data_IF_159420386678
#
_entry.id   IF_159420386678
#
_cell.length_a   1.000
_cell.length_b   1.000
_cell.length_c   1.000
_cell.angle_alpha   90.00
_cell.angle_beta   90.00
_cell.angle_gamma   90.00
#
_symmetry.space_group_name_H-M   'P 1'
#
loop_
_entity.id
_entity.type
_entity.pdbx_description
1 polymer ?
#
# COMPACT_ATOMS: atom_id res chain seq x y z
N UNK A 1 13.82 45.84 -17.29
CA UNK A 1 13.32 44.01 -17.78
C UNK A 1 14.44 43.46 -16.75
N UNK A 2 15.84 43.94 -16.15
CA UNK A 2 16.74 43.37 -15.28
C UNK A 2 16.62 43.39 -13.90
N UNK A 3 15.44 44.39 -13.37
CA UNK A 3 15.03 43.77 -11.90
C UNK A 3 13.83 42.45 -11.09
N UNK A 4 13.03 42.61 -12.39
CA UNK A 4 12.15 41.41 -12.16
C UNK A 4 12.68 40.21 -12.35
N UNK A 5 14.16 39.57 -12.90
CA UNK A 5 14.34 38.44 -13.01
C UNK A 5 15.16 38.34 -11.85
N UNK A 6 15.72 39.24 -11.03
CA UNK A 6 16.21 39.36 -9.30
C UNK A 6 15.25 38.64 -8.58
N UNK A 7 13.97 39.35 -8.68
CA UNK A 7 12.80 38.84 -7.78
C UNK A 7 12.48 37.94 -7.61
N UNK A 8 12.00 37.29 -8.86
CA UNK A 8 12.04 35.88 -8.88
C UNK A 8 12.65 35.09 -8.29
N UNK A 9 13.96 35.18 -8.92
CA UNK A 9 15.47 34.26 -8.36
C UNK A 9 15.29 34.12 -6.27
N UNK A 10 14.83 35.39 -6.53
CA UNK A 10 14.99 35.26 -4.72
C UNK A 10 13.94 34.52 -4.09
N UNK A 11 12.54 34.69 -5.06
CA UNK A 11 11.35 33.92 -4.32
C UNK A 11 11.71 32.69 -4.14
N UNK A 12 12.40 32.32 -5.76
CA UNK A 12 12.16 30.61 -5.82
C UNK A 12 13.12 30.29 -4.66
N UNK A 13 14.54 31.15 -4.66
CA UNK A 13 15.36 30.71 -3.96
C UNK A 13 14.70 30.37 -2.11
N UNK A 14 14.06 31.58 -1.33
CA UNK A 14 13.59 31.11 -0.52
C UNK A 14 12.40 30.46 -0.60
N UNK A 15 11.61 29.95 -1.18
CA UNK A 15 10.57 28.78 -1.65
C UNK A 15 11.16 27.82 -1.39
N UNK A 16 12.79 27.50 -1.78
CA UNK A 16 13.32 26.23 -2.17
C UNK A 16 13.68 26.17 -0.66
N UNK A 17 14.83 26.89 0.13
CA UNK A 17 14.85 27.41 1.70
C UNK A 17 13.93 27.08 2.79
N UNK A 18 13.03 27.43 2.44
CA UNK A 18 11.53 27.22 3.61
C UNK A 18 11.13 25.83 3.10
N UNK A 19 11.20 24.75 2.24
CA UNK A 19 10.83 23.90 1.72
C UNK A 19 12.00 22.72 2.09
N UNK A 20 13.04 23.44 2.25
CA UNK A 20 14.14 22.90 3.17
C UNK A 20 14.39 22.76 4.41
N UNK A 21 14.13 24.34 5.15
CA UNK A 21 13.67 24.49 6.29
C UNK A 21 12.90 23.48 6.98
N UNK A 22 11.45 23.65 6.45
CA UNK A 22 10.01 22.74 6.90
C UNK A 22 10.55 20.72 6.87
N UNK A 23 11.39 20.66 6.02
CA UNK A 23 12.01 19.26 5.90
C UNK A 23 13.14 19.21 7.12
N UNK A 24 13.79 20.07 7.33
CA UNK A 24 14.93 19.72 8.29
C UNK A 24 14.23 20.57 9.52
N UNK A 25 13.20 20.00 10.13
CA UNK A 25 12.21 19.74 11.22
C UNK A 25 11.83 18.56 11.58
N UNK A 26 12.60 18.07 10.39
CA UNK A 26 12.55 16.13 10.65
C UNK A 26 13.77 15.32 10.62
N UNK A 27 14.45 16.09 11.37
CA UNK A 27 15.55 15.91 11.63
C UNK A 27 16.19 14.99 12.65
N UNK A 28 14.77 14.68 13.25
CA UNK A 28 15.02 13.82 14.97
C UNK A 28 15.04 12.54 14.68
N UNK A 29 14.71 12.09 13.73
CA UNK A 29 15.38 10.41 13.38
C UNK A 29 16.18 9.54 12.88
N UNK A 30 16.96 8.93 13.58
CA UNK A 30 18.08 8.36 14.12
C UNK A 30 18.18 7.19 13.68
N UNK A 31 19.58 5.79 13.03
CA UNK A 31 19.77 5.01 12.46
C UNK A 31 19.34 4.45 13.90
N UNK A 32 19.05 4.34 15.14
CA UNK A 32 18.87 3.58 16.12
C UNK A 32 17.72 3.54 16.48
N UNK A 33 16.41 4.29 15.91
CA UNK A 33 15.46 4.76 15.96
C UNK A 33 14.74 3.28 14.64
N UNK A 34 15.11 3.50 13.80
CA UNK A 34 15.10 2.81 12.51
C UNK A 34 14.74 1.74 13.08
N UNK A 35 16.69 1.55 13.61
CA UNK A 35 16.78 -0.21 14.02
C UNK A 35 15.73 -0.81 15.10
N UNK A 36 15.48 -0.09 16.02
CA UNK A 36 14.35 0.27 17.28
C UNK A 36 12.68 -0.31 16.56
N UNK A 37 12.21 0.39 15.63
CA UNK A 37 11.16 0.47 14.91
C UNK A 37 11.02 -1.19 14.29
N UNK A 38 12.30 -1.37 13.71
CA UNK A 38 12.35 -2.57 12.92
C UNK A 38 12.16 -4.35 13.86
N UNK A 39 13.09 -3.72 14.77
CA UNK A 39 12.64 -4.79 15.95
C UNK A 39 11.47 -5.15 16.44
N UNK A 40 10.72 -4.22 16.81
CA UNK A 40 9.37 -3.89 17.82
C UNK A 40 8.59 -4.34 16.22
N UNK A 41 8.94 -4.18 15.06
CA UNK A 41 8.07 -4.49 13.63
C UNK A 41 7.72 -6.55 13.69
N UNK A 42 9.27 -6.71 13.70
CA UNK A 42 9.69 -8.22 13.15
C UNK A 42 8.90 -8.54 14.43
N UNK A 43 9.00 -8.91 16.05
CA UNK A 43 8.65 -8.93 17.37
C UNK A 43 7.13 -9.05 17.09
N UNK A 44 6.32 -8.23 16.81
CA UNK A 44 4.83 -7.81 16.18
C UNK A 44 4.36 -8.82 15.78
N UNK A 45 5.31 -8.92 14.43
CA UNK A 45 4.87 -9.96 13.12
C UNK A 45 5.27 -11.65 13.64
N UNK A 46 5.72 -11.74 14.35
CA UNK A 46 6.25 -13.05 14.59
C UNK A 46 5.20 -13.76 15.91
N UNK A 47 4.48 -13.00 16.96
CA UNK A 47 3.90 -12.49 18.06
C UNK A 47 2.64 -13.11 17.15
N UNK A 48 2.11 -11.87 16.11
CA UNK A 48 1.09 -12.63 15.12
C UNK A 48 0.96 -13.77 14.73
N UNK A 49 1.98 -13.95 13.81
CA UNK A 49 2.14 -15.61 13.30
C UNK A 49 1.78 -16.38 14.10
N UNK A 50 2.14 -16.41 15.74
CA UNK A 50 2.15 -17.54 16.51
C UNK A 50 1.18 -17.74 16.85
N UNK A 51 -0.17 -16.60 16.80
CA UNK A 51 -1.41 -16.24 17.31
C UNK A 51 -2.07 -15.55 17.14
N UNK A 52 -2.51 -15.92 15.60
CA UNK A 52 -3.47 -14.66 14.86
C UNK A 52 -4.30 -14.11 15.66
N UNK A 53 -4.40 -12.53 15.77
CA UNK A 53 -5.74 -12.08 16.04
C UNK A 53 -6.06 -9.99 15.86
N UNK A 54 -7.13 -9.76 15.06
CA UNK A 54 -7.03 -8.95 14.96
C UNK A 54 -6.45 -7.64 15.51
N UNK A 55 -6.22 -7.83 17.44
CA UNK A 55 -5.83 -7.19 17.82
C UNK A 55 -4.28 -6.81 17.86
N UNK A 56 -4.06 -7.94 17.20
CA UNK A 56 -2.06 -7.40 16.92
C UNK A 56 -2.34 -6.84 15.62
N UNK A 57 -2.66 -6.90 14.85
CA UNK A 57 -2.35 -6.17 13.46
C UNK A 57 -2.02 -4.86 13.50
N UNK A 58 -3.19 -4.12 14.62
CA UNK A 58 -2.85 -2.69 14.91
C UNK A 58 -1.25 -2.15 15.43
N UNK A 59 -0.87 -3.03 16.28
CA UNK A 59 0.92 -3.16 16.51
C UNK A 59 1.54 -3.59 15.24
N UNK A 60 1.20 -4.38 14.64
CA UNK A 60 2.21 -4.79 13.67
C UNK A 60 2.10 -3.35 12.07
N UNK A 61 0.70 -3.10 11.91
CA UNK A 61 0.74 -1.78 11.37
C UNK A 61 1.57 0.13 11.64
N UNK A 62 1.57 -0.47 12.82
CA UNK A 62 1.80 0.87 14.08
C UNK A 62 3.92 1.09 13.36
N UNK A 63 4.18 -0.37 14.23
CA UNK A 63 5.52 -0.23 14.03
C UNK A 63 6.31 -0.73 12.61
N UNK A 64 5.33 -1.10 11.39
CA UNK A 64 6.21 -1.14 9.71
C UNK A 64 5.95 0.06 9.74
N UNK A 65 4.70 1.02 9.71
CA UNK A 65 4.86 3.03 9.49
C UNK A 65 5.99 2.99 9.80
N UNK A 66 6.25 3.09 11.49
CA UNK A 66 7.52 3.81 11.71
C UNK A 66 8.89 3.59 11.33
N UNK A 67 9.32 2.30 11.14
CA UNK A 67 10.32 1.94 10.09
C UNK A 67 10.40 2.51 8.95
N UNK A 68 9.33 1.81 8.14
CA UNK A 68 9.12 2.77 7.02
C UNK A 68 9.90 4.12 6.56
N UNK A 69 8.93 5.05 7.58
CA UNK A 69 9.22 6.60 7.50
C UNK A 69 10.59 6.81 8.09
N UNK A 70 10.65 5.78 9.29
CA UNK A 70 12.51 6.29 9.44
C UNK A 70 13.39 5.98 8.23
N UNK A 71 12.97 4.91 7.38
CA UNK A 71 13.94 4.55 6.56
C UNK A 71 13.98 5.44 5.15
N UNK A 72 12.94 5.81 4.81
CA UNK A 72 12.80 6.59 3.88
C UNK A 72 13.44 7.47 4.09
N UNK A 73 13.53 8.45 4.99
CA UNK A 73 14.10 9.56 5.83
C UNK A 73 15.05 9.63 5.62
N UNK A 74 15.70 8.98 6.25
CA UNK A 74 17.67 8.24 6.12
C UNK A 74 17.98 8.37 4.61
N UNK A 75 17.76 7.60 3.82
CA UNK A 75 17.86 6.93 2.66
C UNK A 75 17.95 8.59 1.43
N UNK A 76 16.62 9.21 1.85
CA UNK A 76 16.60 10.47 1.21
C UNK A 76 17.78 11.21 1.27
N UNK A 77 18.25 11.43 2.85
CA UNK A 77 19.21 11.95 3.01
C UNK A 77 20.79 12.22 2.63
N UNK A 78 20.67 10.51 2.35
CA UNK A 78 22.22 9.99 2.09
C UNK A 78 22.18 10.60 0.13
N UNK A 79 21.11 10.72 -0.23
CA UNK A 79 20.72 10.83 -2.06
C UNK A 79 20.77 11.72 -2.21
N UNK A 80 19.30 12.70 -1.72
CA UNK A 80 19.15 14.19 -2.57
C UNK A 80 19.70 15.37 -1.48
N UNK A 81 19.67 14.97 -0.49
CA UNK A 81 20.29 16.03 0.23
C UNK A 81 21.84 16.34 0.70
N UNK A 82 22.75 15.23 0.68
CA UNK A 82 23.94 15.19 0.28
C UNK A 82 24.54 15.62 -1.17
N UNK A 83 23.82 15.30 -1.72
CA UNK A 83 24.18 15.90 -3.16
C UNK A 83 23.98 17.42 -3.49
N UNK A 84 22.92 18.19 -2.83
CA UNK A 84 22.00 19.46 -3.75
C UNK A 84 22.92 20.23 -2.17
N UNK A 85 22.92 19.88 -1.13
CA UNK A 85 23.54 20.42 0.52
C UNK A 85 25.16 20.33 0.74
N UNK A 86 25.99 19.27 0.13
CA UNK A 86 27.31 18.88 0.43
C UNK A 86 27.15 18.57 2.07
N UNK A 87 26.19 18.05 2.60
CA UNK A 87 26.27 17.82 4.39
C UNK A 87 27.17 16.52 4.01
N UNK A 88 27.73 15.81 5.09
CA UNK A 88 28.08 15.25 5.62
C UNK A 88 27.22 13.88 5.44
N UNK A 89 27.47 12.75 5.21
CA UNK A 89 26.52 11.44 5.65
C UNK A 89 26.01 11.19 6.53
N UNK A 90 24.82 11.04 7.09
CA UNK A 90 24.48 10.95 8.24
C UNK A 90 24.55 9.53 8.76
N UNK A 91 24.91 8.63 7.70
CA UNK A 91 25.02 7.14 7.75
C UNK A 91 26.21 6.77 7.31
N UNK A 92 26.75 5.66 8.11
CA UNK A 92 28.27 5.25 7.75
C UNK A 92 27.92 4.10 6.51
N UNK A 93 28.88 3.73 6.05
CA UNK A 93 28.08 2.81 4.07
C UNK A 93 28.00 1.38 5.39
N UNK A 94 27.96 1.05 6.35
CA UNK A 94 27.90 -0.26 7.13
C UNK A 94 26.47 -0.12 7.62
N UNK A 95 25.90 1.12 8.11
CA UNK A 95 24.40 1.27 8.53
C UNK A 95 23.77 1.55 7.65
N UNK A 96 24.26 2.08 5.91
CA UNK A 96 23.44 2.29 4.91
C UNK A 96 22.96 0.87 4.56
N UNK A 97 24.00 -0.14 4.52
CA UNK A 97 23.90 -1.19 3.82
C UNK A 97 23.03 -2.54 5.07
N UNK A 98 22.80 -1.91 6.51
CA UNK A 98 22.01 -2.51 7.24
C UNK A 98 20.46 -2.27 6.71
N UNK A 99 20.55 -0.82 7.12
CA UNK A 99 19.42 -0.21 6.98
C UNK A 99 18.47 -1.12 5.38
N UNK A 100 18.86 -1.62 4.27
CA UNK A 100 18.70 -1.83 2.76
C UNK A 100 18.59 -3.63 3.73
N UNK A 101 19.56 -4.13 3.89
CA UNK A 101 19.27 -5.45 5.08
C UNK A 101 17.91 -5.15 5.58
N UNK A 102 17.55 -4.47 6.48
CA UNK A 102 16.26 -4.75 6.92
C UNK A 102 15.17 -4.59 6.30
N UNK A 103 15.05 -3.55 5.65
CA UNK A 103 14.10 -3.25 4.55
C UNK A 103 13.31 -4.27 3.77
N UNK A 104 14.86 -4.95 3.24
CA UNK A 104 14.82 -5.96 2.58
C UNK A 104 13.99 -7.46 3.66
N UNK A 105 14.30 -7.45 4.59
CA UNK A 105 13.79 -8.37 5.68
C UNK A 105 12.26 -8.15 5.81
N UNK A 106 11.70 -6.39 6.20
CA UNK A 106 10.77 -5.87 6.63
C UNK A 106 9.69 -6.75 5.03
N UNK A 107 9.86 -6.48 4.01
CA UNK A 107 9.44 -6.37 3.04
C UNK A 107 8.98 -8.65 2.58
N UNK A 108 9.84 -9.21 3.49
CA UNK A 108 9.62 -10.62 3.33
C UNK A 108 8.66 -11.32 4.58
N UNK A 109 8.62 -9.90 5.72
CA UNK A 109 8.03 -10.44 7.16
C UNK A 109 6.70 -10.04 6.65
N UNK A 110 6.26 -8.88 5.78
CA UNK A 110 4.85 -7.99 5.48
C UNK A 110 3.96 -9.34 4.59
N UNK A 111 5.10 -10.26 3.84
CA UNK A 111 4.18 -10.97 2.77
C UNK A 111 4.07 -12.43 3.78
N UNK A 112 4.57 -12.72 4.97
CA UNK A 112 4.18 -13.64 5.55
C UNK A 112 3.04 -13.22 6.49
N UNK A 113 2.96 -11.95 7.19
CA UNK A 113 1.59 -11.50 7.15
C UNK A 113 0.52 -11.18 7.08
N UNK A 114 0.69 -11.18 5.63
CA UNK A 114 -0.73 -10.87 5.06
C UNK A 114 -1.21 -12.16 4.54
N UNK A 115 -0.20 -13.04 4.13
CA UNK A 115 -0.17 -14.78 4.31
C UNK A 115 -1.06 -15.42 5.17
N UNK A 116 -0.59 -15.17 6.45
CA UNK A 116 -1.75 -15.45 7.60
C UNK A 116 -2.97 -14.59 7.75
N UNK A 117 -2.39 -13.38 7.70
CA UNK A 117 -4.16 -12.68 8.15
C UNK A 117 -4.87 -12.87 7.36
N UNK A 118 -4.26 -13.07 5.82
CA UNK A 118 -5.94 -13.41 4.80
C UNK A 118 -6.68 -14.49 5.03
N UNK A 119 -5.32 -16.07 5.59
CA UNK A 119 -5.88 -17.38 5.37
C UNK A 119 -6.34 -17.46 7.19
N UNK A 120 -5.93 -17.04 8.30
CA UNK A 120 -6.08 -17.49 9.58
C UNK A 120 -7.00 -16.93 10.02
N UNK A 121 -6.94 -15.30 9.78
CA UNK A 121 -8.19 -14.05 10.58
C UNK A 121 -9.04 -13.93 9.76
N UNK A 122 -8.95 -13.70 8.11
CA UNK A 122 -10.26 -13.03 7.48
C UNK A 122 -11.02 -14.35 6.89
N UNK A 123 -9.70 -15.22 6.89
CA UNK A 123 -10.39 -17.08 5.89
C UNK A 123 -10.69 -16.36 4.33
N UNK A 124 -9.87 -15.55 3.79
CA UNK A 124 -10.35 -14.90 2.62
C UNK A 124 -9.86 -15.94 1.29
N UNK A 125 -10.78 -16.01 0.48
CA UNK A 125 -9.94 -16.93 -0.82
C UNK A 125 -9.67 -15.79 -1.90
N UNK A 126 -8.73 -16.04 -2.75
CA UNK A 126 -8.17 -15.47 -3.64
C UNK A 126 -9.40 -14.78 -4.93
N UNK A 127 -9.98 -13.83 -4.83
CA UNK A 127 -10.81 -13.44 -6.05
C UNK A 127 -10.39 -13.68 -7.79
N UNK A 128 -9.25 -13.44 -7.76
CA UNK A 128 -8.26 -12.93 -9.10
C UNK A 128 -8.28 -15.07 -9.65
N UNK A 129 -8.72 -15.59 -8.85
CA UNK A 129 -9.17 -17.12 -9.48
C UNK A 129 -10.51 -17.15 -10.31
N UNK A 130 -11.47 -16.02 -9.65
CA UNK A 130 -12.76 -16.05 -10.63
C UNK A 130 -12.86 -15.29 -11.42
N UNK A 131 -11.88 -14.13 -11.06
CA UNK A 131 -11.64 -13.64 -12.92
C UNK A 131 -11.12 -13.77 -14.05
N UNK A 132 -10.28 -15.28 -13.17
CA UNK A 132 -9.59 -15.78 -14.29
C UNK A 132 -9.91 -16.80 -14.57
N UNK A 133 -11.29 -17.76 -13.98
CA UNK A 133 -12.31 -18.87 -15.02
C UNK A 133 -12.86 -18.09 -15.65
N UNK A 134 -13.69 -17.07 -15.16
CA UNK A 134 -14.48 -16.11 -15.96
C UNK A 134 -13.72 -15.49 -17.20
N UNK A 135 -12.34 -15.32 -17.39
CA UNK A 135 -11.45 -14.84 -18.89
C UNK A 135 -11.68 -15.90 -19.30
N UNK A 136 -11.14 -16.95 -18.69
CA UNK A 136 -11.00 -18.61 -19.85
C UNK A 136 -12.52 -18.59 -20.65
N UNK A 137 -13.43 -18.62 -19.44
CA UNK A 137 -14.45 -19.65 -19.99
C UNK A 137 -15.73 -18.02 -20.32
N UNK A 138 -15.21 -17.54 -20.69
CA UNK A 138 -16.31 -16.40 -21.29
C UNK A 138 -17.45 -15.91 -19.55
N UNK A 139 -17.35 -16.58 -18.64
CA UNK A 139 -18.96 -16.05 -17.70
C UNK A 139 -17.85 -17.16 -16.03
N UNK A 140 -18.42 -16.86 -15.14
CA UNK A 140 -17.86 -17.53 -13.97
C UNK A 140 -19.77 -17.18 -13.10
N UNK A 141 -20.10 -18.42 -12.78
CA UNK A 141 -21.60 -18.01 -11.36
C UNK A 141 -21.80 -19.11 -10.54
N UNK A 142 -22.23 -18.55 -9.07
CA UNK A 142 -22.13 -18.93 -8.36
C UNK A 142 -23.80 -18.68 -7.81
N UNK A 143 -24.25 -18.68 -6.62
CA UNK A 143 -24.96 -18.64 -6.15
C UNK A 143 -24.65 -16.88 -5.98
N UNK A 144 -23.99 -16.17 -4.93
CA UNK A 144 -23.55 -15.28 -4.43
C UNK A 144 -22.72 -14.01 -5.83
N UNK A 145 -21.80 -14.58 -7.06
CA UNK A 145 -21.23 -13.93 -7.64
C UNK A 145 -21.71 -14.48 -9.07
N UNK A 146 -21.79 -13.38 -9.65
CA UNK A 146 -21.24 -13.45 -11.19
C UNK A 146 -20.34 -12.71 -11.67
N UNK A 147 -19.82 -13.65 -12.89
CA UNK A 147 -18.62 -12.65 -13.63
C UNK A 147 -19.33 -12.87 -14.73
N UNK A 148 -19.47 -12.05 -15.90
CA UNK A 148 -19.93 -11.57 -17.56
C UNK A 148 -18.60 -11.12 -17.84
N UNK A 149 -17.77 -11.79 -18.96
CA UNK A 149 -17.20 -10.87 -19.81
C UNK A 149 -17.90 -10.42 -21.61
N UNK A 150 -17.49 -9.17 -21.26
CA UNK A 150 -18.44 -8.95 -22.68
C UNK A 150 -17.73 -9.31 -24.23
N UNK A 151 -18.49 -8.73 -25.05
CA UNK A 151 -17.95 -9.64 -26.33
C UNK A 151 -16.66 -8.76 -26.83
N UNK A 152 -16.37 -7.72 -26.01
CA UNK A 152 -15.15 -6.49 -26.78
C UNK A 152 -13.92 -7.20 -25.34
N UNK A 153 -14.31 -7.98 -24.76
CA UNK A 153 -12.58 -8.95 -23.96
C UNK A 153 -11.74 -7.60 -22.88
N UNK A 154 -12.72 -6.51 -23.09
CA UNK A 154 -11.91 -5.62 -22.13
C UNK A 154 -12.69 -5.10 -21.13
N UNK A 155 -13.90 -5.55 -21.05
CA UNK A 155 -14.94 -5.63 -19.75
C UNK A 155 -15.81 -6.97 -19.37
N UNK A 156 -15.27 -6.98 -17.47
CA UNK A 156 -16.01 -7.69 -16.62
C UNK A 156 -16.90 -6.86 -16.25
N UNK A 157 -18.57 -7.59 -16.04
CA UNK A 157 -19.52 -7.05 -15.48
C UNK A 157 -19.26 -8.06 -14.54
N UNK A 158 -19.57 -7.99 -13.04
CA UNK A 158 -19.61 -8.21 -11.83
C UNK A 158 -20.47 -8.31 -10.92
N UNK A 159 -21.16 -9.25 -10.83
CA UNK A 159 -22.79 -9.22 -9.57
C UNK A 159 -22.33 -9.65 -8.33
N UNK A 160 -22.36 -8.89 -7.45
CA UNK A 160 -22.54 -9.76 -6.07
C UNK A 160 -23.80 -9.46 -5.35
N UNK A 161 -24.35 -10.49 -4.69
CA UNK A 161 -24.59 -10.47 -3.72
C UNK A 161 -24.26 -10.43 -2.02
N UNK A 162 -23.75 -9.76 -1.99
CA UNK A 162 -22.69 -9.27 -1.18
C UNK A 162 -22.17 -7.70 -1.21
N UNK A 163 -21.00 -7.45 -0.52
CA UNK A 163 -20.43 -5.86 -0.53
C UNK A 163 -19.33 -5.97 -0.88
N UNK A 164 -18.53 -5.09 -1.50
CA UNK A 164 -17.20 -4.63 -2.07
C UNK A 164 -16.83 -3.50 -1.21
N UNK A 165 -15.54 -3.94 -0.38
CA UNK A 165 -15.23 -2.89 0.33
C UNK A 165 -13.52 -2.62 -0.44
N UNK A 166 -13.40 -0.95 -0.76
CA UNK A 166 -13.03 -0.33 -1.36
C UNK A 166 -12.65 0.66 -0.52
N UNK A 167 -12.87 0.93 0.12
CA UNK A 167 -12.18 2.03 1.44
C UNK A 167 -10.56 1.68 1.52
N UNK A 168 -9.66 2.45 2.08
CA UNK A 168 -8.36 2.38 2.82
C UNK A 168 -8.30 2.60 4.52
N UNK A 169 -9.72 2.25 4.65
CA UNK A 169 -9.37 2.20 6.37
C UNK A 169 -8.15 1.50 7.12
N UNK A 170 -7.84 0.35 6.73
CA UNK A 170 -6.79 -0.67 7.14
C UNK A 170 -6.05 -1.08 6.48
N UNK A 171 -4.76 -0.86 6.60
CA UNK A 171 -3.69 -1.48 5.41
C UNK A 171 -3.75 -2.66 5.05
N UNK A 172 -4.27 -3.57 5.31
CA UNK A 172 -5.03 -4.79 4.17
C UNK A 172 -6.03 -3.79 2.87
N UNK A 173 -7.14 -2.95 3.50
CA UNK A 173 -7.83 -2.36 2.52
C UNK A 173 -6.99 -1.54 1.56
N UNK A 174 -5.98 -0.97 2.18
CA UNK A 174 -5.12 -0.62 1.28
C UNK A 174 -4.39 -1.44 -0.03
N UNK A 175 -3.60 -2.45 0.30
CA UNK A 175 -3.28 -3.14 -0.60
C UNK A 175 -4.33 -3.97 -1.10
N UNK A 176 -6.05 -4.34 -0.73
CA UNK A 176 -6.24 -5.44 -1.59
C UNK A 176 -7.92 -5.07 -0.70
N UNK A 177 -8.79 -4.89 -2.66
CA UNK A 177 -10.25 -5.04 -2.42
C UNK A 177 -10.60 -6.20 -1.39
N UNK A 178 -11.90 -6.27 -0.69
CA UNK A 178 -12.65 -7.41 0.01
C UNK A 178 -13.83 -7.46 -0.42
N UNK A 179 -14.56 -8.63 -0.34
CA UNK A 179 -15.37 -8.59 -1.20
C UNK A 179 -16.16 -9.90 -0.02
N UNK A 180 -17.29 -9.26 0.50
CA UNK A 180 -18.11 -10.00 1.37
C UNK A 180 -19.32 -10.55 0.91
N UNK A 181 -19.61 -12.15 1.20
CA UNK A 181 -20.72 -12.74 0.27
C UNK A 181 -21.07 -13.24 1.70
N UNK A 182 -22.21 -14.34 1.60
CA UNK A 182 -22.89 -15.32 2.68
C UNK A 182 -21.88 -16.42 2.58
N UNK A 183 -21.24 -16.91 1.18
CA UNK A 183 -20.71 -17.83 0.86
C UNK A 183 -19.32 -17.44 1.44
N UNK A 184 -18.79 -16.65 1.73
CA UNK A 184 -17.40 -15.75 2.74
C UNK A 184 -16.89 -14.83 2.11
N UNK A 185 -15.58 -14.02 2.66
CA UNK A 185 -14.78 -13.74 1.92
C UNK A 185 -14.17 -13.68 1.06
N UNK A 186 -13.81 -12.91 0.04
CA UNK A 186 -12.44 -12.84 -0.52
C UNK A 186 -11.76 -11.39 -0.92
N UNK A 187 -10.71 -11.93 -1.43
CA UNK A 187 -9.75 -10.53 -1.52
C UNK A 187 -9.46 -10.82 -3.10
N UNK A 188 -8.78 -9.43 -3.50
CA UNK A 188 -8.34 -8.86 -4.98
C UNK A 188 -7.30 -8.27 -4.48
N UNK A 189 -6.13 -8.74 -4.80
CA UNK A 189 -4.84 -7.25 -4.84
C UNK A 189 -5.03 -6.03 -5.83
N UNK A 190 -5.31 -4.92 -5.04
CA UNK A 190 -5.20 -3.45 -6.02
C UNK A 190 -3.65 -3.35 -6.35
N UNK A 191 -4.13 -3.19 -8.39
CA UNK A 191 -2.75 -3.38 -9.02
C UNK A 191 -2.29 -1.63 -8.75
N UNK A 192 -0.89 -1.87 -9.40
CA UNK A 192 -0.05 -0.29 -8.51
C UNK A 192 -0.58 1.00 -9.63
N UNK A 193 -1.03 0.14 -10.97
CA UNK A 193 -1.58 1.60 -12.00
C UNK A 193 -3.14 1.41 -12.36
N UNK A 194 -4.32 1.01 -10.76
CA UNK A 194 -5.34 1.30 -11.06
C UNK A 194 -6.30 2.58 -11.18
N UNK A 195 -7.36 2.49 -11.60
CA UNK A 195 -7.82 3.54 -11.44
C UNK A 195 -9.58 3.16 -10.94
N UNK A 196 -10.46 4.20 -10.08
CA UNK A 196 -12.16 3.95 -9.94
C UNK A 196 -12.76 4.99 -9.70
N UNK A 197 -13.78 4.50 -9.69
CA UNK A 197 -15.57 5.13 -9.61
C UNK A 197 -16.41 4.91 -8.94
N UNK A 198 -16.23 5.07 -7.74
CA UNK A 198 -17.08 4.41 -6.71
C UNK A 198 -18.63 5.07 -6.89
N UNK A 199 -19.96 4.93 -6.75
CA UNK A 199 -20.90 5.62 -6.25
C UNK A 199 -21.49 3.96 -5.38
N UNK A 200 -22.79 4.03 -4.39
CA UNK A 200 -23.07 3.38 -3.89
C UNK A 200 -23.34 1.69 -3.63
N UNK A 201 -23.70 1.84 -4.96
CA UNK A 201 -24.04 0.45 -5.42
C UNK A 201 -23.39 0.05 -6.92
N UNK A 202 -23.04 0.74 -7.49
CA UNK A 202 -21.62 0.48 -8.44
C UNK A 202 -20.28 1.13 -8.31
N UNK A 203 -19.30 -0.10 -8.42
CA UNK A 203 -17.73 0.35 -8.35
C UNK A 203 -17.25 -0.09 -10.14
N UNK A 204 -16.67 0.99 -11.07
CA UNK A 204 -15.73 0.47 -11.68
C UNK A 204 -14.59 0.72 -11.37
N UNK A 205 -13.41 -0.07 -11.37
CA UNK A 205 -12.05 -0.44 -11.80
C UNK A 205 -11.22 -0.45 -12.57
N UNK A 206 -10.74 0.48 -13.28
CA UNK A 206 -9.51 0.27 -14.69
C UNK A 206 -8.18 -0.15 -13.90
N UNK A 207 -8.00 -1.42 -14.68
CA UNK A 207 -6.33 -1.90 -15.22
C UNK A 207 -6.31 -2.40 -15.94
N UNK A 208 -5.16 -1.30 -16.08
CA UNK A 208 -4.82 -0.97 -17.82
C UNK A 208 -5.86 -1.05 -18.81
N UNK A 209 -6.04 -1.98 -19.78
CA UNK A 209 -7.17 -1.97 -20.62
C UNK A 209 -8.49 -2.78 -20.14
N UNK A 210 -8.50 -3.51 -19.31
CA UNK A 210 -9.85 -3.97 -18.52
C UNK A 210 -10.72 -2.89 -17.38
N UNK A 211 -12.10 -3.31 -17.70
CA UNK A 211 -12.30 -2.64 -16.67
C UNK A 211 -13.26 -3.58 -16.04
N UNK A 212 -13.67 -3.51 -14.65
CA UNK A 212 -14.00 -4.56 -13.89
C UNK A 212 -15.07 -3.46 -13.17
N UNK A 213 -16.62 -3.97 -13.37
CA UNK A 213 -17.74 -3.23 -13.08
C UNK A 213 -18.60 -4.09 -12.05
N UNK A 214 -18.41 -3.69 -10.78
CA UNK A 214 -19.14 -4.63 -9.94
C UNK A 214 -19.99 -3.57 -9.40
N UNK A 215 -21.41 -4.76 -9.23
CA UNK A 215 -22.50 -4.48 -9.27
C UNK A 215 -23.26 -5.10 -7.80
N UNK A 216 -23.60 -4.11 -6.81
CA UNK A 216 -23.50 -4.33 -5.64
C UNK A 216 -23.68 -3.66 -4.95
N UNK A 217 -23.48 -3.68 -3.04
CA UNK A 217 -23.50 -2.40 -1.80
C UNK A 217 -21.48 -2.32 -2.16
N UNK A 218 -21.25 -0.98 -2.12
CA UNK A 218 -20.09 -0.52 -1.97
C UNK A 218 -19.69 0.24 -0.89
N UNK A 219 -18.34 0.18 0.06
CA UNK A 219 -17.89 0.91 0.64
C UNK A 219 -16.69 1.20 0.27
N UNK A 220 -16.42 2.41 0.34
CA UNK A 220 -15.60 3.64 -0.19
C UNK A 220 -15.50 4.89 1.00
#
# INVERSE_FOLDING_TARGET
MKLILKGFGIVLATIILLFFQGKTNATDRTYDDAVESFRQYEKSVQDFIHAPTDKQMSAIYEYDRQFLADYYVLIEHQTLYNKVLANEPLLTVEELAYLHDLHRKEEQLDHQFIQVALKEVFQASDFSLLLKEADEHGDYHSEYIDIHKTENNEKFEIRLDGTLFADDSSVLLRRFFFIETKAGIYYWEKPDNFSMMLNRNEGEIQVERNTYVFQGEIVY
#
